data_IF_930364477889
#
_entry.id   IF_930364477889
#
_cell.length_a   1.000
_cell.length_b   1.000
_cell.length_c   1.000
_cell.angle_alpha   90.00
_cell.angle_beta   90.00
_cell.angle_gamma   90.00
#
_symmetry.space_group_name_H-M   'P 1'
#
loop_
_entity.id
_entity.type
_entity.pdbx_description
1 polymer ?
#
# COMPACT_ATOMS: atom_id res chain seq x y z
N UNK A 1 1.03 8.19 -11.00
CA UNK A 1 0.61 8.87 -11.90
C UNK A 1 1.03 9.60 -12.90
N UNK A 2 0.94 8.63 -14.44
CA UNK A 2 1.75 8.80 -15.47
C UNK A 2 0.54 10.06 -16.05
N UNK A 3 1.09 10.95 -16.56
CA UNK A 3 -0.10 12.20 -17.81
C UNK A 3 0.87 12.52 -18.70
N UNK A 4 -0.45 12.60 -19.72
CA UNK A 4 0.00 13.23 -20.81
C UNK A 4 -0.22 14.35 -20.91
N UNK A 5 0.42 15.92 -21.29
CA UNK A 5 0.56 16.87 -21.61
C UNK A 5 0.77 17.70 -22.97
N UNK A 6 -0.12 18.52 -23.39
CA UNK A 6 0.34 19.12 -24.47
C UNK A 6 1.48 20.25 -24.33
N UNK A 7 2.55 20.49 -25.55
CA UNK A 7 4.00 21.06 -24.72
C UNK A 7 3.29 22.29 -25.04
N UNK A 8 2.65 22.96 -24.68
CA UNK A 8 1.92 24.58 -24.13
C UNK A 8 2.49 25.20 -22.99
N UNK A 9 2.89 26.32 -22.78
CA UNK A 9 2.69 26.93 -21.48
C UNK A 9 1.45 27.19 -21.04
N UNK A 10 1.69 26.37 -19.82
CA UNK A 10 0.78 26.67 -18.45
C UNK A 10 0.18 25.60 -18.55
N UNK A 11 0.75 24.47 -19.12
CA UNK A 11 -0.02 22.65 -19.20
C UNK A 11 -0.12 22.33 -17.93
N UNK A 12 1.38 22.09 -17.03
CA UNK A 12 1.97 21.63 -15.79
C UNK A 12 1.19 22.21 -15.11
N UNK A 13 0.92 24.08 -15.08
CA UNK A 13 0.15 24.24 -14.10
C UNK A 13 -1.47 23.88 -14.17
N UNK A 14 -2.36 23.69 -14.87
CA UNK A 14 -3.16 23.24 -15.10
C UNK A 14 -3.71 21.69 -14.92
N UNK A 15 -2.96 20.73 -14.83
CA UNK A 15 -2.56 19.65 -14.18
C UNK A 15 -2.52 19.63 -13.06
N UNK A 16 -1.36 20.43 -12.01
CA UNK A 16 -1.81 20.92 -10.75
C UNK A 16 -2.73 21.04 -10.24
N UNK A 17 -3.16 21.95 -10.64
CA UNK A 17 -4.31 22.56 -9.83
C UNK A 17 -5.34 22.15 -9.62
N UNK A 18 -6.08 21.13 -10.39
CA UNK A 18 -6.69 19.95 -9.68
C UNK A 18 -6.40 19.44 -8.45
N UNK A 19 -5.12 18.85 -8.69
CA UNK A 19 -4.65 18.06 -7.64
C UNK A 19 -4.81 18.55 -6.86
N UNK A 20 -4.10 19.58 -6.28
CA UNK A 20 -4.41 21.00 -4.95
C UNK A 20 -5.95 21.41 -4.51
N UNK A 21 -6.52 21.41 -5.34
CA UNK A 21 -8.26 21.38 -5.07
C UNK A 21 -8.84 20.67 -4.27
N UNK A 22 -8.77 19.49 -4.73
CA UNK A 22 -8.85 17.99 -4.45
C UNK A 22 -8.27 17.83 -2.98
N UNK A 23 -6.92 18.42 -2.83
CA UNK A 23 -6.58 18.28 -1.28
C UNK A 23 -5.57 17.38 -1.52
N UNK A 24 -4.49 16.92 -2.36
CA UNK A 24 -3.24 15.77 -2.67
C UNK A 24 -2.62 16.46 -2.53
N UNK A 25 -1.67 15.97 -1.98
CA UNK A 25 -0.12 15.84 -1.54
C UNK A 25 0.32 15.53 -2.60
N UNK A 26 1.66 16.72 -3.36
CA UNK A 26 2.18 16.23 -4.38
C UNK A 26 3.57 15.61 -3.15
N UNK A 27 4.35 14.58 -3.53
CA UNK A 27 5.48 14.01 -3.07
C UNK A 27 7.06 14.28 -4.24
N UNK A 28 6.27 13.58 -5.39
CA UNK A 28 7.19 14.09 -6.56
C UNK A 28 7.15 14.19 -8.04
N UNK A 29 7.37 15.03 -8.65
CA UNK A 29 6.90 15.35 -10.18
C UNK A 29 8.18 14.99 -10.62
N UNK A 30 8.14 14.34 -11.57
CA UNK A 30 9.44 13.91 -12.77
C UNK A 30 8.65 14.05 -14.20
N UNK A 31 9.36 14.87 -14.28
CA UNK A 31 9.12 15.46 -16.16
C UNK A 31 10.35 15.15 -17.24
N UNK A 32 9.56 13.96 -17.91
CA UNK A 32 11.13 13.56 -19.23
C UNK A 32 10.51 14.54 -20.13
N UNK A 33 11.54 15.20 -20.55
CA UNK A 33 11.39 15.97 -22.15
C UNK A 33 11.75 15.33 -23.29
N UNK A 34 12.33 14.32 -23.06
CA UNK A 34 13.10 13.41 -24.05
C UNK A 34 12.12 12.41 -24.70
N UNK A 35 11.20 11.86 -23.93
CA UNK A 35 9.62 11.22 -24.81
C UNK A 35 8.99 12.17 -24.89
N UNK A 36 9.10 13.07 -26.35
CA UNK A 36 8.27 13.54 -27.30
C UNK A 36 7.42 12.34 -27.66
N UNK A 37 6.20 12.02 -27.74
CA UNK A 37 5.19 11.24 -28.48
C UNK A 37 5.16 12.45 -30.01
N UNK A 38 4.75 10.82 -30.63
CA UNK A 38 4.69 11.86 -32.40
C UNK A 38 3.59 12.95 -32.29
N UNK A 39 2.99 13.38 -31.68
CA UNK A 39 1.81 14.32 -30.90
C UNK A 39 2.75 15.75 -30.23
N UNK A 40 3.46 15.66 -29.95
CA UNK A 40 4.26 16.81 -29.29
C UNK A 40 3.74 17.00 -27.78
N UNK A 41 3.75 16.08 -27.32
CA UNK A 41 2.91 15.58 -26.34
C UNK A 41 4.12 15.40 -25.07
N UNK A 42 3.87 15.78 -23.64
CA UNK A 42 4.74 15.99 -22.37
C UNK A 42 4.81 15.00 -21.50
N UNK A 43 5.21 13.69 -21.33
CA UNK A 43 4.92 13.00 -20.13
C UNK A 43 5.07 13.50 -18.82
N UNK A 44 4.67 13.07 -18.35
CA UNK A 44 4.66 13.64 -16.58
C UNK A 44 4.46 12.45 -15.54
N UNK A 45 5.17 12.16 -14.75
CA UNK A 45 4.73 10.96 -13.98
C UNK A 45 5.05 12.16 -12.55
N UNK A 46 3.74 11.64 -11.99
CA UNK A 46 3.12 12.69 -10.19
C UNK A 46 3.29 11.27 -9.42
N UNK A 47 3.97 11.77 -8.39
CA UNK A 47 3.77 10.95 -7.11
C UNK A 47 2.94 11.60 -6.12
N UNK A 48 1.84 11.06 -5.72
CA UNK A 48 0.89 11.68 -4.89
C UNK A 48 0.15 10.99 -3.90
N UNK A 49 -0.14 11.81 -2.50
CA UNK A 49 -0.85 11.24 -1.65
C UNK A 49 -2.38 12.01 -1.64
N UNK A 50 -3.42 11.10 -1.42
CA UNK A 50 -4.67 11.22 -1.92
C UNK A 50 -5.75 10.53 -0.96
N UNK A 51 -6.91 10.70 -0.59
CA UNK A 51 -7.42 9.62 -0.04
C UNK A 51 -8.01 8.74 -0.96
N UNK A 52 -8.18 8.07 -1.12
CA UNK A 52 -8.88 6.73 -2.09
C UNK A 52 -10.17 7.34 -2.79
N UNK A 53 -11.02 8.03 -1.64
CA UNK A 53 -12.20 8.07 -2.36
C UNK A 53 -12.17 9.59 -3.39
N UNK A 54 -11.26 10.11 -3.31
CA UNK A 54 -11.12 11.28 -4.17
C UNK A 54 -10.42 11.06 -5.20
N UNK A 55 -10.10 9.77 -5.57
CA UNK A 55 -9.34 9.53 -6.87
C UNK A 55 -9.67 9.49 -8.29
N UNK A 56 -11.10 8.76 -7.98
CA UNK A 56 -12.01 9.32 -9.05
C UNK A 56 -12.41 10.53 -10.06
N UNK A 57 -12.76 11.64 -8.69
CA UNK A 57 -13.31 12.40 -8.73
C UNK A 57 -11.97 13.57 -9.35
N UNK A 58 -10.83 12.92 -9.50
CA UNK A 58 -9.43 13.73 -9.21
C UNK A 58 -8.89 13.47 -10.82
N UNK A 59 -9.26 12.20 -11.07
CA UNK A 59 -9.40 11.41 -13.00
C UNK A 59 -10.44 12.01 -13.45
N UNK A 60 -11.12 12.35 -13.07
CA UNK A 60 -12.20 13.51 -14.24
C UNK A 60 -12.23 14.57 -14.47
N UNK A 61 -11.39 15.36 -13.21
CA UNK A 61 -11.01 16.70 -12.92
C UNK A 61 -9.89 16.93 -13.98
N UNK A 62 -9.13 16.15 -14.05
CA UNK A 62 -7.82 16.18 -15.12
C UNK A 62 -8.48 15.65 -16.41
N UNK A 63 -9.29 15.07 -16.81
CA UNK A 63 -10.33 14.56 -18.37
C UNK A 63 -10.83 16.16 -18.57
N UNK A 64 -11.01 16.72 -17.85
CA UNK A 64 -11.67 17.64 -18.06
C UNK A 64 -11.22 19.20 -18.51
N UNK A 65 -9.89 19.36 -18.30
CA UNK A 65 -8.79 19.57 -18.46
C UNK A 65 -7.91 19.74 -19.78
N UNK A 66 -7.82 18.31 -20.04
CA UNK A 66 -7.44 17.91 -21.51
C UNK A 66 -6.13 17.12 -20.77
N UNK A 67 -5.55 16.62 -20.21
CA UNK A 67 -4.73 15.83 -19.19
C UNK A 67 -5.02 14.66 -19.46
N UNK A 68 -4.62 13.97 -20.27
CA UNK A 68 -4.53 12.16 -20.49
C UNK A 68 -3.60 11.61 -19.40
N UNK A 69 -4.74 11.00 -18.73
CA UNK A 69 -4.11 10.13 -17.54
C UNK A 69 -4.06 8.42 -18.49
N UNK A 70 -2.59 8.89 -18.65
CA UNK A 70 -2.22 7.50 -19.14
C UNK A 70 -2.11 6.06 -17.95
N UNK A 71 -1.75 6.16 -16.99
CA UNK A 71 -1.58 5.04 -15.97
C UNK A 71 -1.87 5.81 -14.27
N UNK A 72 -2.63 4.66 -13.73
CA UNK A 72 -2.44 5.39 -12.14
C UNK A 72 -2.11 4.03 -11.97
N UNK A 73 -1.07 4.19 -10.67
CA UNK A 73 -0.82 3.23 -9.71
C UNK A 73 -1.53 3.84 -8.63
N UNK A 74 -2.14 2.95 -8.32
CA UNK A 74 -2.16 2.75 -6.46
C UNK A 74 -1.61 1.83 -5.34
N UNK A 75 -0.55 2.54 -4.09
CA UNK A 75 -0.08 1.79 -3.65
C UNK A 75 -1.01 2.21 -2.02
N UNK A 76 -1.58 1.22 -1.78
CA UNK A 76 -2.20 1.16 -0.43
C UNK A 76 -1.56 0.63 0.64
N UNK A 77 -1.77 1.15 2.06
CA UNK A 77 -1.21 -0.40 2.95
C UNK A 77 0.64 0.21 3.16
N UNK A 78 0.80 1.55 2.87
CA UNK A 78 2.08 1.94 3.59
C UNK A 78 3.09 1.59 4.67
N UNK A 79 2.37 1.35 5.53
CA UNK A 79 2.92 0.50 6.63
C UNK A 79 3.03 -0.85 6.73
N UNK A 80 4.50 -1.47 6.62
CA UNK A 80 4.90 -2.87 6.88
C UNK A 80 5.99 -3.49 7.79
N UNK A 81 5.27 -4.30 8.62
CA UNK A 81 5.98 -5.09 9.40
C UNK A 81 6.54 -6.60 9.78
N UNK A 82 6.90 -6.74 9.63
CA UNK A 82 7.37 -7.85 9.66
C UNK A 82 7.43 -8.80 11.40
N UNK A 83 7.07 -9.96 11.43
CA UNK A 83 6.90 -10.90 13.11
C UNK A 83 7.24 -11.83 12.68
N UNK A 84 8.10 -13.18 13.59
CA UNK A 84 7.84 -14.52 13.44
C UNK A 84 7.29 -14.62 14.25
N UNK A 85 6.65 -16.16 14.13
CA UNK A 85 5.42 -17.21 14.71
C UNK A 85 6.20 -18.54 14.91
N UNK A 86 6.10 -19.00 15.81
CA UNK A 86 6.73 -20.23 16.53
C UNK A 86 6.18 -21.20 17.02
N UNK A 87 5.27 -22.45 16.62
CA UNK A 87 4.44 -23.14 17.17
C UNK A 87 3.42 -24.28 15.99
N UNK A 88 2.72 -24.79 16.84
CA UNK A 88 2.13 -25.71 15.15
C UNK A 88 1.33 -25.49 14.25
N UNK A 89 2.22 -24.83 13.54
CA UNK A 89 1.50 -23.43 12.77
C UNK A 89 0.36 -24.01 11.49
N UNK A 90 0.58 -25.60 11.24
CA UNK A 90 -0.21 -26.05 10.17
C UNK A 90 -1.41 -26.72 10.89
N UNK A 91 -0.93 -26.85 11.89
CA UNK A 91 -2.46 -27.43 12.48
C UNK A 91 -3.54 -26.82 13.42
N UNK A 92 -2.87 -25.01 13.12
CA UNK A 92 -3.91 -24.21 13.92
C UNK A 92 -4.58 -23.71 12.70
N UNK A 93 -4.50 -23.91 11.66
CA UNK A 93 -5.38 -22.91 10.69
C UNK A 93 -4.68 -21.97 10.48
N UNK A 94 -3.85 -21.81 9.84
CA UNK A 94 -2.99 -20.23 9.40
C UNK A 94 -3.95 -19.38 8.38
N UNK A 95 -5.04 -20.13 7.37
CA UNK A 95 -5.98 -19.25 7.04
C UNK A 95 -6.68 -18.66 7.92
N UNK A 96 -7.47 -19.18 9.14
CA UNK A 96 -8.29 -18.13 9.98
C UNK A 96 -7.53 -16.88 10.53
N UNK A 97 -5.90 -17.02 10.57
CA UNK A 97 -5.55 -16.01 11.37
C UNK A 97 -4.95 -15.04 10.38
N UNK A 98 -5.08 -15.51 8.84
CA UNK A 98 -5.24 -14.39 7.95
C UNK A 98 -6.38 -13.59 7.69
N UNK A 99 -7.39 -13.97 7.62
CA UNK A 99 -8.75 -13.78 7.00
C UNK A 99 -9.00 -12.70 8.40
N UNK A 100 -8.97 -13.32 10.11
CA UNK A 100 -8.96 -12.00 11.14
C UNK A 100 -8.06 -11.03 10.60
N UNK A 101 -7.26 -10.69 10.10
CA UNK A 101 -6.15 -9.84 9.75
C UNK A 101 -7.35 -8.63 8.50
N UNK A 102 -7.19 -9.50 7.69
CA UNK A 102 -7.50 -9.02 6.33
C UNK A 102 -9.04 -7.83 6.23
N UNK A 103 -10.16 -9.17 7.28
CA UNK A 103 -11.43 -8.27 7.22
C UNK A 103 -11.42 -7.12 8.42
N UNK A 104 -10.39 -6.77 8.80
CA UNK A 104 -10.40 -5.69 9.56
C UNK A 104 -10.72 -3.90 8.50
N UNK A 105 -10.20 -4.69 7.27
CA UNK A 105 -10.24 -3.55 6.29
C UNK A 105 -9.25 -2.71 6.13
N UNK A 106 -8.48 -2.38 6.88
CA UNK A 106 -7.24 -1.16 7.09
C UNK A 106 -6.18 -1.91 7.44
N UNK A 107 -5.67 -3.55 7.37
CA UNK A 107 -4.55 -3.93 7.45
C UNK A 107 -4.57 -5.77 6.84
N UNK A 108 -3.75 -5.86 5.93
CA UNK A 108 -3.55 -7.32 5.23
C UNK A 108 -2.42 -8.00 5.30
N UNK A 109 -2.20 -9.34 4.92
CA UNK A 109 -1.10 -10.55 5.04
C UNK A 109 -0.09 -10.40 4.12
N UNK A 110 0.48 -9.51 3.55
CA UNK A 110 1.40 -9.08 2.33
C UNK A 110 2.50 -10.49 2.21
N UNK A 111 2.76 -11.26 2.73
CA UNK A 111 3.89 -11.95 2.86
C UNK A 111 4.08 -13.12 3.75
N UNK A 112 4.06 -14.13 3.49
CA UNK A 112 4.14 -15.60 4.65
C UNK A 112 5.05 -16.39 4.32
N UNK A 113 6.41 -17.02 5.19
CA UNK A 113 7.18 -17.57 4.88
C UNK A 113 7.23 -18.83 5.90
N UNK A 114 7.16 -20.03 5.60
CA UNK A 114 7.12 -21.13 6.91
C UNK A 114 7.92 -21.91 6.20
N UNK A 115 8.80 -22.15 7.50
CA UNK A 115 9.73 -23.38 7.45
C UNK A 115 9.64 -23.92 8.52
N UNK A 116 9.11 -26.25 7.71
CA UNK A 116 8.15 -26.29 9.01
C UNK A 116 9.44 -27.75 8.94
N UNK A 117 10.23 -28.17 9.95
CA UNK A 117 11.23 -29.43 10.00
C UNK A 117 10.92 -30.97 9.75
N UNK A 118 9.35 -30.64 10.60
CA UNK A 118 9.20 -32.33 10.40
C UNK A 118 7.66 -31.90 10.66
N UNK A 119 6.88 -33.33 10.66
CA UNK A 119 5.17 -33.16 10.28
C UNK A 119 4.88 -32.90 12.24
N UNK A 120 5.55 -33.21 13.34
CA UNK A 120 5.71 -33.07 14.84
C UNK A 120 6.26 -32.15 15.41
N UNK A 121 6.72 -31.20 14.90
CA UNK A 121 8.13 -30.50 15.20
C UNK A 121 7.49 -29.20 15.23
N UNK A 122 7.60 -28.12 15.49
CA UNK A 122 7.45 -26.63 16.04
C UNK A 122 7.56 -25.83 14.20
N UNK A 123 6.29 -25.37 13.89
CA UNK A 123 7.03 -24.89 12.59
C UNK A 123 7.52 -23.55 13.00
N UNK A 124 7.94 -22.49 11.88
CA UNK A 124 8.50 -21.14 12.11
C UNK A 124 7.85 -20.73 11.18
N UNK A 125 7.26 -19.50 11.23
CA UNK A 125 6.95 -18.47 9.94
C UNK A 125 7.16 -17.06 10.36
N UNK A 126 7.84 -16.26 8.88
CA UNK A 126 7.68 -14.84 9.16
C UNK A 126 6.41 -14.63 8.53
N UNK A 127 5.26 -13.81 9.32
CA UNK A 127 4.57 -13.09 8.57
C UNK A 127 4.98 -11.60 8.51
N UNK A 128 4.11 -11.46 7.39
CA UNK A 128 4.67 -9.41 7.52
C UNK A 128 3.23 -9.02 6.82
N UNK A 129 2.63 -8.18 7.48
CA UNK A 129 1.36 -7.21 7.89
C UNK A 129 1.93 -5.95 7.05
N UNK A 130 0.92 -5.64 6.10
CA UNK A 130 1.07 -4.14 5.91
C UNK A 130 -0.57 -3.41 5.95
N UNK A 131 -0.22 -2.23 6.96
CA UNK A 131 -1.47 -1.61 7.21
C UNK A 131 -1.22 0.19 6.32
N UNK A 132 -2.42 0.88 6.31
CA UNK A 132 -3.35 1.99 6.05
C UNK A 132 -2.39 2.99 7.32
N UNK A 133 -2.07 3.12 8.26
CA UNK A 133 -1.64 3.87 9.31
C UNK A 133 -0.82 3.05 10.17
N UNK A 134 0.22 4.03 11.31
CA UNK A 134 1.04 3.27 12.50
C UNK A 134 -0.03 2.40 13.54
N UNK A 135 -1.58 3.47 13.86
CA UNK A 135 -2.37 2.64 14.82
C UNK A 135 -2.97 1.68 14.14
N UNK A 136 -3.35 1.07 12.97
CA UNK A 136 -4.06 0.24 12.10
C UNK A 136 -3.04 -0.92 12.57
N UNK A 137 -1.53 -0.55 12.25
CA UNK A 137 -0.60 -0.97 12.67
C UNK A 137 -0.81 -2.54 13.72
N UNK A 138 -0.73 -1.61 14.92
CA UNK A 138 -0.91 -1.80 16.19
C UNK A 138 -1.77 -2.38 16.36
N UNK A 139 -3.26 -2.24 15.78
CA UNK A 139 -4.22 -3.15 16.11
C UNK A 139 -4.31 -4.23 15.39
N UNK A 140 -3.23 -4.53 14.32
CA UNK A 140 -3.12 -5.75 13.23
C UNK A 140 -2.42 -6.55 14.05
N UNK A 141 -1.39 -6.10 14.60
CA UNK A 141 -0.72 -6.90 15.38
C UNK A 141 -0.97 -6.92 16.82
N UNK A 142 -2.37 -6.50 17.90
CA UNK A 142 -2.81 -7.22 18.66
C UNK A 142 -3.91 -7.81 18.15
N UNK A 143 -4.26 -8.22 17.13
CA UNK A 143 -5.69 -9.04 16.57
C UNK A 143 -4.15 -10.70 16.15
N UNK A 144 -3.22 -10.61 15.66
CA UNK A 144 -2.37 -11.24 15.84
C UNK A 144 -1.84 -12.28 17.15
N UNK A 145 -1.70 -11.16 17.78
CA UNK A 145 -1.13 -11.95 19.32
C UNK A 145 -2.26 -12.62 20.36
N UNK A 146 -3.49 -11.85 19.91
CA UNK A 146 -4.76 -12.76 20.44
C UNK A 146 -5.55 -13.66 19.85
N UNK A 147 -5.09 -14.02 18.25
CA UNK A 147 -5.11 -15.57 17.77
C UNK A 147 -4.08 -16.54 18.03
N UNK A 148 -2.66 -15.75 17.71
CA UNK A 148 -1.59 -16.29 18.27
C UNK A 148 -1.87 -17.41 19.90
N UNK A 149 -1.86 -16.47 21.17
CA UNK A 149 -2.35 -16.95 22.58
C UNK A 149 -3.62 -18.23 22.86
N UNK A 150 -4.53 -17.72 21.22
CA UNK A 150 -5.84 -18.95 21.50
C UNK A 150 -5.08 -20.68 20.88
N UNK A 151 -3.77 -19.71 19.77
CA UNK A 151 -3.33 -21.22 19.32
C UNK A 151 -2.43 -22.17 19.43
N UNK A 152 -1.66 -21.10 21.18
CA UNK A 152 -0.59 -21.34 21.68
C UNK A 152 0.73 -21.30 20.66
N UNK A 153 0.79 -20.28 20.20
CA UNK A 153 1.64 -19.87 19.00
C UNK A 153 2.10 -18.52 19.80
N UNK A 154 3.80 -19.33 19.60
CA UNK A 154 4.96 -17.59 20.16
C UNK A 154 4.94 -16.62 19.47
N UNK A 155 4.71 -15.22 19.43
CA UNK A 155 5.45 -14.13 18.58
C UNK A 155 6.42 -13.18 18.82
N UNK A 156 6.94 -13.29 18.34
CA UNK A 156 8.60 -12.56 18.20
C UNK A 156 8.16 -10.99 17.71
N UNK A 157 8.43 -9.74 17.99
CA UNK A 157 7.84 -8.16 17.41
C UNK A 157 9.19 -8.05 17.22
N UNK A 158 9.36 -7.03 16.22
CA UNK A 158 10.82 -6.57 15.95
C UNK A 158 11.11 -4.89 17.13
N UNK A 159 11.88 -5.35 17.71
CA UNK A 159 12.63 -4.09 18.75
C UNK A 159 12.22 -2.62 17.82
N UNK A 160 11.35 -1.78 17.74
CA UNK A 160 11.41 -0.50 17.57
C UNK A 160 10.08 -0.33 16.57
N UNK A 161 9.16 -1.37 16.76
CA UNK A 161 7.58 -0.48 16.68
C UNK A 161 6.51 -0.67 17.72
N UNK A 162 6.60 0.61 18.56
CA UNK A 162 5.83 0.92 19.31
C UNK A 162 6.37 2.07 20.13
N UNK A 163 6.46 3.50 19.50
CA UNK A 163 6.49 4.46 20.49
C UNK A 163 5.61 5.90 19.64
#
# INVERSE_FOLDING_TARGET
MKLELKDTPGQLLGALKPISDIGGNIITIIHQRDQTTAENTLTVDIVLELPEKKLDALIDALRERGCGVIRVGKERLLQKQSLIMIGHLMHTDLTDTVDRIDQTGFAEVSELHMVMPAIDEPSTAKITIRAISPEDMLHAVRILREVAAQKDILILEPLGGAE
#
